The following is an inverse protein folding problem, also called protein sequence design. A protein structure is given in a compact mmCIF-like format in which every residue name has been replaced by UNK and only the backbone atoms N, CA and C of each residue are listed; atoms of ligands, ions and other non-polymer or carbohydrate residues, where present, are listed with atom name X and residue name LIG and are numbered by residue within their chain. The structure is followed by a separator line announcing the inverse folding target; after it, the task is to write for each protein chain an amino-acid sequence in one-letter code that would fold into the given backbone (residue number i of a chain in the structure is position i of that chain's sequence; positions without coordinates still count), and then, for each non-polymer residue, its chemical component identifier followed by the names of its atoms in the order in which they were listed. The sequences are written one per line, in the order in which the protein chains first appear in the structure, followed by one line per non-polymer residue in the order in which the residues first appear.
data_IF_690076634269
#
_entry.id   IF_690076634269
#
_cell.length_a   1.000
_cell.length_b   1.000
_cell.length_c   1.000
_cell.angle_alpha   90.00
_cell.angle_beta   90.00
_cell.angle_gamma   90.00
#
_symmetry.space_group_name_H-M   'P 1'
#
loop_
_entity.id
_entity.type
_entity.pdbx_description
1 polymer ?
#
# COMPACT_ATOMS: atom_id res chain seq x y z
N UNK A 1 24.28 60.99 22.67
CA UNK A 1 24.01 59.63 22.75
C UNK A 1 22.52 59.01 23.26
N UNK A 2 21.23 59.74 23.15
CA UNK A 2 19.81 59.28 23.78
C UNK A 2 18.99 59.24 22.15
N UNK A 3 19.76 59.83 21.00
CA UNK A 3 18.64 59.08 19.97
C UNK A 3 19.08 57.89 19.03
N UNK A 4 20.26 57.35 18.88
CA UNK A 4 20.51 56.26 19.14
C UNK A 4 20.01 55.03 19.75
N UNK A 5 19.81 54.97 20.86
CA UNK A 5 18.83 53.97 21.57
C UNK A 5 17.29 54.24 21.19
N UNK A 6 16.99 55.11 20.89
CA UNK A 6 15.16 55.07 20.43
C UNK A 6 14.95 54.65 19.18
N UNK A 7 16.02 54.51 18.02
CA UNK A 7 16.16 53.86 16.83
C UNK A 7 16.09 52.41 17.17
N UNK A 8 16.68 52.03 17.93
CA UNK A 8 17.45 50.81 17.97
C UNK A 8 16.12 49.83 18.91
N UNK A 9 15.35 50.49 19.80
CA UNK A 9 13.92 50.19 20.04
C UNK A 9 13.10 50.22 19.27
N UNK A 10 13.01 50.98 18.16
CA UNK A 10 11.48 50.65 17.43
C UNK A 10 12.12 49.94 16.38
N UNK A 11 13.22 49.80 15.94
CA UNK A 11 13.59 48.51 14.93
C UNK A 11 13.19 47.06 15.36
N UNK A 12 13.89 47.11 16.94
CA UNK A 12 13.50 45.93 17.74
C UNK A 12 11.76 45.27 17.85
N UNK A 13 10.84 46.55 17.96
CA UNK A 13 9.51 46.16 17.98
C UNK A 13 9.26 45.98 16.40
N UNK A 14 9.47 46.84 15.39
CA UNK A 14 8.53 46.17 14.31
C UNK A 14 9.36 44.98 13.84
N UNK A 15 10.93 44.33 14.32
CA UNK A 15 10.56 43.03 13.68
C UNK A 15 9.93 41.93 14.43
N UNK A 16 9.93 41.97 16.14
CA UNK A 16 8.67 41.39 16.83
C UNK A 16 7.21 41.20 16.10
N UNK A 17 6.78 42.74 15.77
CA UNK A 17 5.23 42.76 15.08
C UNK A 17 5.67 42.14 14.34
N UNK A 18 6.20 42.16 13.44
CA UNK A 18 6.42 41.03 11.15
C UNK A 18 6.02 39.69 11.83
N UNK A 19 7.10 39.45 13.30
CA UNK A 19 6.94 38.35 13.11
C UNK A 19 6.12 37.19 14.01
N UNK A 20 5.51 38.21 14.60
CA UNK A 20 3.83 37.69 15.35
C UNK A 20 2.47 37.56 14.12
N UNK A 21 2.59 38.85 13.03
CA UNK A 21 1.82 39.06 11.75
C UNK A 21 1.75 37.60 11.12
N UNK A 22 3.18 36.97 10.76
CA UNK A 22 3.66 36.29 9.61
C UNK A 22 3.42 34.65 10.69
N UNK A 23 3.43 34.42 11.71
CA UNK A 23 3.15 33.23 12.33
C UNK A 23 1.23 33.24 12.49
N UNK A 24 0.69 34.46 12.69
CA UNK A 24 -0.49 33.94 12.56
C UNK A 24 -1.26 34.15 11.41
N UNK A 25 -0.48 34.64 10.21
CA UNK A 25 -0.95 34.56 8.81
C UNK A 25 -0.25 32.86 8.59
N UNK A 26 0.31 31.90 8.78
CA UNK A 26 1.00 31.04 9.02
C UNK A 26 0.17 30.11 9.29
N UNK A 27 -0.39 30.12 10.22
CA UNK A 27 -1.43 29.79 11.26
C UNK A 27 -2.84 29.32 10.72
N UNK A 28 -2.96 30.31 10.42
CA UNK A 28 -4.37 30.81 9.41
C UNK A 28 -4.33 29.88 8.38
N UNK A 29 -3.18 30.02 7.22
CA UNK A 29 -2.90 28.93 6.40
C UNK A 29 -3.26 27.63 6.21
N UNK A 30 -1.89 27.00 7.45
CA UNK A 30 -2.46 25.43 7.99
C UNK A 30 -4.06 25.42 8.52
N UNK A 31 -4.76 26.28 9.14
CA UNK A 31 -5.79 25.99 9.46
C UNK A 31 -7.12 25.43 7.98
N UNK A 32 -6.58 26.51 7.36
CA UNK A 32 -7.61 26.64 6.08
C UNK A 32 -7.31 25.12 5.22
N UNK A 33 -5.88 24.52 4.90
CA UNK A 33 -5.29 23.53 4.14
C UNK A 33 -5.93 22.52 5.57
N UNK A 34 -6.01 22.36 6.74
CA UNK A 34 -6.49 21.47 6.63
C UNK A 34 -8.00 20.62 6.88
N UNK A 35 -8.64 22.05 7.11
CA UNK A 35 -10.17 21.90 6.23
C UNK A 35 -10.85 21.63 5.18
N UNK A 36 -9.71 21.78 4.22
CA UNK A 36 -9.81 21.91 2.90
C UNK A 36 -9.71 20.46 2.10
N UNK A 37 -8.30 19.82 3.68
CA UNK A 37 -7.74 18.47 3.29
C UNK A 37 -9.33 17.40 3.70
N UNK A 38 -9.85 17.72 4.84
CA UNK A 38 -10.90 17.13 5.58
C UNK A 38 -12.20 16.95 4.46
N UNK A 39 -12.23 18.16 3.75
CA UNK A 39 -13.19 18.27 2.77
C UNK A 39 -13.19 17.31 1.51
N UNK A 40 -11.74 17.17 1.55
CA UNK A 40 -11.71 16.29 -0.49
C UNK A 40 -11.43 15.47 -0.02
N UNK A 41 -11.05 15.27 1.73
CA UNK A 41 -10.82 13.48 1.83
C UNK A 41 -12.92 12.78 2.07
N UNK A 42 -13.57 13.59 1.94
CA UNK A 42 -15.04 13.56 2.58
C UNK A 42 -15.78 13.46 1.08
N UNK A 43 -15.13 14.03 0.04
CA UNK A 43 -15.49 14.36 -1.26
C UNK A 43 -15.52 13.14 -2.27
N UNK A 44 -13.85 12.85 -2.04
CA UNK A 44 -13.41 11.81 -2.88
C UNK A 44 -13.19 10.57 -2.64
N UNK A 45 -13.61 9.74 -3.51
CA UNK A 45 -13.56 8.15 -3.55
C UNK A 45 -12.19 7.43 -3.12
N UNK A 46 -11.79 7.51 -2.52
CA UNK A 46 -10.28 7.63 -1.87
C UNK A 46 -10.45 5.47 -1.67
N UNK A 47 -9.27 5.01 -2.43
CA UNK A 47 -8.77 3.63 -2.76
C UNK A 47 -7.52 3.40 -2.12
N UNK A 48 -7.29 2.42 -1.33
CA UNK A 48 -6.15 1.91 -0.86
C UNK A 48 -6.08 0.52 -1.91
N UNK A 49 -5.03 -0.17 -2.25
CA UNK A 49 -5.06 -0.98 -2.80
C UNK A 49 -4.44 -2.48 -2.16
N UNK A 50 -4.11 -2.07 -0.98
CA UNK A 50 -3.37 -3.18 -0.62
C UNK A 50 -3.46 -3.03 1.39
N UNK A 51 -4.33 -3.98 2.02
CA UNK A 51 -4.72 -3.91 3.44
C UNK A 51 -4.94 -5.38 3.97
N UNK A 52 -3.72 -5.42 4.93
CA UNK A 52 -4.25 -7.01 5.51
C UNK A 52 -4.52 -7.49 6.85
N UNK A 53 -5.77 -6.81 6.62
CA UNK A 53 -7.02 -7.16 7.82
C UNK A 53 -7.58 -8.75 7.50
N UNK A 54 -7.22 -9.53 6.82
CA UNK A 54 -8.02 -10.94 6.33
C UNK A 54 -7.05 -11.87 7.22
N UNK A 55 -5.76 -11.47 6.86
CA UNK A 55 -4.47 -12.64 7.93
C UNK A 55 -4.49 -11.82 9.15
N UNK A 56 -4.63 -10.80 9.46
CA UNK A 56 -4.48 -10.07 11.28
C UNK A 56 -5.77 -10.69 12.00
N UNK A 57 -6.75 -11.11 11.50
CA UNK A 57 -8.33 -11.71 11.74
C UNK A 57 -8.16 -13.10 11.78
N UNK A 58 -7.99 -13.60 11.07
CA UNK A 58 -7.25 -15.00 11.32
C UNK A 58 -6.60 -15.48 12.36
N UNK A 59 -5.26 -14.30 12.88
CA UNK A 59 -4.68 -15.17 13.81
C UNK A 59 -5.48 -14.42 15.39
N UNK A 60 -5.62 -13.28 15.13
CA UNK A 60 -6.91 -12.38 16.54
C UNK A 60 -7.86 -11.73 15.66
N UNK A 61 -8.57 -12.47 15.98
CA UNK A 61 -10.14 -11.77 15.62
C UNK A 61 -10.19 -10.65 16.24
N UNK A 62 -11.02 -9.93 15.78
CA UNK A 62 -11.72 -8.80 16.14
C UNK A 62 -13.24 -8.48 15.42
N UNK A 63 -14.06 -7.47 15.81
CA UNK A 63 -14.72 -7.21 14.85
C UNK A 63 -14.69 -5.66 13.80
N UNK A 64 -14.50 -5.70 12.93
CA UNK A 64 -13.77 -4.45 12.47
C UNK A 64 -15.10 -3.61 11.87
N UNK A 65 -16.30 -4.16 11.93
CA UNK A 65 -17.41 -3.42 11.73
C UNK A 65 -17.45 -2.39 12.73
N UNK A 66 -16.64 -2.34 13.99
CA UNK A 66 -16.93 -1.62 15.57
C UNK A 66 -15.64 -1.23 15.64
N UNK A 67 -14.94 0.10 16.46
CA UNK A 67 -13.82 0.33 16.49
C UNK A 67 -13.09 -0.60 17.46
N UNK A 68 -11.71 -0.80 17.19
CA UNK A 68 -11.33 -2.30 17.02
C UNK A 68 -9.23 -1.69 17.91
N UNK A 69 -8.87 -2.23 18.91
CA UNK A 69 -8.53 -1.60 20.15
C UNK A 69 -6.63 -2.00 19.21
N UNK A 70 -6.44 -3.32 17.50
CA UNK A 70 -5.60 -3.79 17.52
C UNK A 70 -5.37 -3.36 16.03
N UNK A 71 -4.99 -3.24 14.90
CA UNK A 71 -4.83 -3.32 13.97
C UNK A 71 -4.92 -1.58 13.08
N UNK A 72 -5.02 -1.49 11.75
CA UNK A 72 -4.51 0.01 11.15
C UNK A 72 -6.20 0.14 10.82
N UNK A 73 -7.21 -0.94 10.87
CA UNK A 73 -8.33 -0.66 9.83
C UNK A 73 -9.43 -0.79 10.91
N UNK A 74 -10.89 -0.01 11.15
CA UNK A 74 -12.01 -0.88 11.08
C UNK A 74 -12.69 0.40 10.71
N UNK A 75 -14.30 0.23 10.56
CA UNK A 75 -15.20 0.81 9.94
C UNK A 75 -15.19 2.56 10.39
N UNK A 76 -15.02 2.62 11.78
CA UNK A 76 -15.07 4.14 12.26
C UNK A 76 -13.63 5.03 12.09
N UNK A 77 -13.06 4.21 12.03
CA UNK A 77 -11.14 5.00 11.66
C UNK A 77 -11.64 4.97 9.58
N UNK A 78 -11.79 4.02 9.16
CA UNK A 78 -11.50 3.78 7.49
C UNK A 78 -13.06 5.29 6.96
N UNK A 79 -14.43 5.61 7.95
CA UNK A 79 -14.65 6.49 7.95
C UNK A 79 -14.59 7.92 8.29
N UNK A 80 -13.56 8.21 9.04
CA UNK A 80 -13.69 9.20 9.67
C UNK A 80 -11.85 9.72 8.85
N UNK A 81 -11.67 8.51 8.08
CA UNK A 81 -10.24 9.07 7.33
C UNK A 81 -10.83 9.10 5.98
N UNK A 82 -12.01 8.86 5.61
CA UNK A 82 -12.69 9.25 4.02
C UNK A 82 -12.05 7.82 3.21
N UNK A 83 -11.99 6.47 3.96
CA UNK A 83 -11.33 5.39 2.93
C UNK A 83 -12.85 4.85 2.55
N UNK A 84 -12.98 4.69 1.23
CA UNK A 84 -14.15 3.95 0.55
C UNK A 84 -14.02 2.90 -0.08
N UNK A 85 -13.03 2.58 -0.11
CA UNK A 85 -12.28 1.18 -0.96
C UNK A 85 -10.90 0.62 -0.37
N UNK A 86 -10.88 -0.57 0.07
CA UNK A 86 -9.70 -1.36 0.41
C UNK A 86 -9.82 -2.44 -0.23
N UNK A 87 -8.44 -2.86 -0.73
CA UNK A 87 -8.36 -4.28 -1.46
C UNK A 87 -7.97 -5.02 -0.27
N UNK A 88 -8.81 -5.75 0.39
CA UNK A 88 -8.66 -6.60 1.45
C UNK A 88 -7.17 -7.98 0.87
N UNK A 89 -6.14 -7.88 1.51
CA UNK A 89 -5.27 -8.81 0.67
C UNK A 89 -5.49 -10.43 1.48
N UNK A 90 -5.78 -11.16 0.59
CA UNK A 90 -5.74 -12.71 0.85
C UNK A 90 -4.02 -13.23 0.64
N UNK A 91 -3.55 -12.89 2.02
CA UNK A 91 -2.09 -12.94 1.97
C UNK A 91 -1.99 -14.62 2.29
N UNK A 92 -1.04 -15.05 1.61
CA UNK A 92 -0.13 -16.60 2.00
C UNK A 92 1.49 -16.46 2.31
N UNK A 93 1.13 -16.98 3.58
CA UNK A 93 2.46 -17.11 3.68
C UNK A 93 4.05 -18.26 2.87
N UNK A 94 4.92 -17.46 2.34
CA UNK A 94 6.03 -18.43 1.50
C UNK A 94 5.86 -20.01 2.06
N UNK A 95 5.96 -20.12 3.36
CA UNK A 95 6.20 -21.63 3.56
C UNK A 95 5.08 -22.84 3.02
N UNK A 96 4.49 -22.04 2.62
CA UNK A 96 3.00 -22.47 2.19
C UNK A 96 3.32 -23.77 0.55
N UNK A 97 4.47 -22.76 -0.05
CA UNK A 97 5.14 -23.56 -1.22
C UNK A 97 5.34 -24.52 -1.18
N UNK A 98 6.22 -25.02 0.09
CA UNK A 98 6.89 -26.03 0.26
C UNK A 98 6.30 -26.99 1.25
N UNK A 99 5.25 -26.77 1.57
CA UNK A 99 4.56 -27.45 2.45
C UNK A 99 2.34 -27.86 2.03
N UNK A 100 2.13 -27.13 0.84
CA UNK A 100 0.89 -27.19 0.65
C UNK A 100 0.13 -26.49 1.33
N UNK A 101 -1.19 -26.41 0.99
CA UNK A 101 -2.67 -26.11 1.95
C UNK A 101 -2.20 -24.51 1.85
N UNK A 102 -2.19 -23.91 1.02
CA UNK A 102 -2.10 -22.81 0.60
C UNK A 102 -3.51 -21.94 0.04
N UNK A 103 -3.96 -22.79 -1.03
CA UNK A 103 -5.48 -22.99 -1.53
C UNK A 103 -6.54 -22.82 0.07
N UNK A 104 -6.14 -23.46 0.59
CA UNK A 104 -7.22 -23.51 1.36
C UNK A 104 -7.24 -22.66 2.74
N UNK A 105 -6.05 -21.82 3.13
CA UNK A 105 -5.34 -20.73 3.30
C UNK A 105 -6.30 -19.85 3.16
N UNK A 106 -6.35 -19.65 1.44
CA UNK A 106 -6.97 -18.22 0.26
C UNK A 106 -8.73 -18.61 0.93
N UNK A 107 -8.79 -19.50 0.77
CA UNK A 107 -10.41 -19.87 0.90
C UNK A 107 -11.04 -19.39 2.46
N UNK A 108 -10.09 -19.91 3.55
CA UNK A 108 -10.90 -19.25 4.76
C UNK A 108 -10.76 -17.66 4.67
N UNK A 109 -9.41 -17.17 4.39
CA UNK A 109 -9.26 -15.81 4.20
C UNK A 109 -10.32 -15.20 3.52
N UNK A 110 -10.84 -15.85 2.21
CA UNK A 110 -12.28 -15.19 1.68
C UNK A 110 -13.55 -15.15 2.22
N UNK A 111 -13.56 -16.37 2.52
CA UNK A 111 -14.76 -16.62 3.46
C UNK A 111 -14.81 -15.70 4.85
N UNK A 112 -13.81 -15.34 5.50
CA UNK A 112 -13.66 -14.88 6.37
C UNK A 112 -14.38 -13.32 6.27
N UNK A 113 -13.70 -12.62 4.66
CA UNK A 113 -14.36 -10.98 4.75
C UNK A 113 -15.73 -11.39 3.75
N UNK A 114 -15.91 -12.33 3.04
CA UNK A 114 -17.25 -12.67 2.94
C UNK A 114 -18.38 -12.68 3.86
N UNK A 115 -18.07 -13.37 5.29
CA UNK A 115 -18.76 -13.57 6.30
C UNK A 115 -18.85 -11.96 7.13
N UNK A 116 -17.85 -11.51 7.20
CA UNK A 116 -17.64 -9.81 7.54
C UNK A 116 -18.96 -9.12 6.54
N UNK A 117 -18.60 -9.01 5.77
CA UNK A 117 -19.51 -8.22 4.22
C UNK A 117 -21.22 -8.74 4.44
N UNK A 118 -21.52 -10.15 4.97
CA UNK A 118 -22.78 -10.73 5.04
C UNK A 118 -23.53 -10.24 6.36
N UNK A 119 -22.36 -9.77 7.55
CA UNK A 119 -23.33 -9.50 8.52
C UNK A 119 -23.36 -8.39 8.88
N UNK A 120 -22.68 -7.49 7.89
CA UNK A 120 -22.42 -5.84 7.98
C UNK A 120 -22.71 -5.10 6.44
N UNK A 121 -24.03 -5.57 5.89
CA UNK A 121 -24.27 -5.13 4.14
C UNK A 121 -24.83 -3.67 4.06
N UNK A 122 -24.76 -2.84 4.94
CA UNK A 122 -25.09 -1.95 4.98
C UNK A 122 -23.66 -0.88 5.35
N UNK A 123 -22.54 -1.49 5.70
CA UNK A 123 -21.73 -0.98 5.77
C UNK A 123 -20.16 -1.26 5.16
N UNK A 124 -20.42 -2.29 4.75
CA UNK A 124 -19.37 -3.33 3.55
C UNK A 124 -19.55 -3.98 2.56
N UNK A 125 -19.19 -3.63 0.97
CA UNK A 125 -19.36 -4.94 0.49
C UNK A 125 -18.32 -5.43 -0.23
N UNK A 126 -18.61 -6.68 -1.05
CA UNK A 126 -17.23 -7.07 -2.14
C UNK A 126 -17.46 -6.14 -3.11
N UNK A 127 -16.73 -5.83 -3.68
CA UNK A 127 -16.52 -5.37 -5.50
C UNK A 127 -15.78 -5.77 -6.06
N UNK A 128 -16.69 -5.93 -7.67
CA UNK A 128 -16.10 -7.12 -8.26
C UNK A 128 -15.79 -6.38 -9.53
N UNK A 129 -15.60 -4.98 -9.82
CA UNK A 129 -15.46 -4.28 -11.03
C UNK A 129 -15.55 -2.94 -10.70
N UNK A 130 -14.86 -1.63 -11.24
CA UNK A 130 -14.55 -0.26 -11.27
C UNK A 130 -16.02 0.23 -10.50
N UNK A 131 -17.44 -0.48 -11.75
CA UNK A 131 -18.51 0.01 -11.21
C UNK A 131 -18.89 0.12 -9.98
N UNK A 132 -18.71 -1.36 -9.59
CA UNK A 132 -19.19 -2.01 -7.93
C UNK A 132 -18.39 -0.60 -7.19
N UNK A 133 -17.36 -0.27 -7.21
CA UNK A 133 -16.58 0.53 -6.52
C UNK A 133 -17.33 1.73 -6.12
N UNK A 134 -17.69 2.60 -7.57
CA UNK A 134 -18.15 3.92 -8.13
C UNK A 134 -19.76 3.55 -7.35
N UNK A 135 -20.09 2.76 -6.83
CA UNK A 135 -21.81 2.05 -7.20
C UNK A 135 -21.91 2.48 -5.18
N UNK A 136 -20.93 1.73 -4.58
CA UNK A 136 -21.11 1.55 -3.19
C UNK A 136 -20.48 3.39 -2.47
N UNK A 137 -19.47 3.77 -3.50
CA UNK A 137 -19.21 4.87 -2.93
C UNK A 137 -20.20 5.76 -3.06
N UNK A 138 -21.30 6.04 -3.62
CA UNK A 138 -22.63 6.45 -4.10
C UNK A 138 -23.67 5.72 -3.12
N UNK A 139 -23.72 5.11 -2.78
CA UNK A 139 -24.39 4.28 -1.42
C UNK A 139 -23.85 4.87 -0.07
N UNK A 140 -22.50 5.12 0.05
CA UNK A 140 -21.88 5.26 1.70
C UNK A 140 -21.14 4.45 1.89
N UNK A 141 -21.62 3.17 1.04
CA UNK A 141 -20.73 1.75 1.74
C UNK A 141 -19.26 1.64 0.88
N UNK A 142 -18.38 1.31 2.13
CA UNK A 142 -16.94 0.78 1.84
C UNK A 142 -17.17 -0.50 0.78
N UNK A 143 -15.68 -0.05 0.26
CA UNK A 143 -16.06 -1.73 -0.97
C UNK A 143 -14.90 -2.09 -0.68
N UNK A 144 -14.83 -3.82 -0.72
CA UNK A 144 -13.65 -4.27 -0.35
C UNK A 144 -13.81 -5.61 -1.76
N UNK A 145 -12.82 -4.50 -2.85
CA UNK A 145 -11.97 -5.98 -3.18
C UNK A 145 -11.04 -6.43 -3.16
N UNK A 146 -11.06 -7.88 -3.62
CA UNK A 146 -9.56 -8.95 -2.73
C UNK A 146 -8.93 -8.78 -3.76
N UNK A 147 -7.06 -8.73 -3.00
CA UNK A 147 -5.95 -9.17 -3.92
C UNK A 147 -5.43 -10.66 -2.99
N UNK A 148 -5.36 -11.43 -4.21
CA UNK A 148 -4.15 -12.21 -3.62
C UNK A 148 -2.73 -11.94 -3.57
N UNK A 149 -2.11 -12.38 -2.36
CA UNK A 149 -1.18 -11.77 -2.23
C UNK A 149 -0.26 -12.86 -2.25
N UNK A 150 0.75 -13.34 -3.12
CA UNK A 150 1.57 -14.43 -3.58
C UNK A 150 0.45 -15.60 -4.50
N UNK A 151 0.79 -16.08 -5.29
CA UNK A 151 0.37 -16.89 -5.95
C UNK A 151 0.21 -18.31 -5.60
N UNK A 152 1.28 -18.73 -4.22
CA UNK A 152 1.33 -20.23 -4.31
C UNK A 152 -0.23 -20.99 -4.52
N UNK A 153 -1.18 -20.28 -4.04
CA UNK A 153 -2.64 -21.42 -4.21
C UNK A 153 -2.77 -21.62 -5.46
N UNK A 154 -2.07 -21.10 -6.30
CA UNK A 154 -2.56 -21.56 -8.08
C UNK A 154 -2.02 -23.42 -7.82
N UNK A 155 -0.82 -23.50 -7.16
CA UNK A 155 -0.97 -25.09 -7.11
C UNK A 155 -0.31 -25.95 -8.26
N UNK A 156 0.39 -25.02 -9.12
CA UNK A 156 0.59 -25.30 -10.28
C UNK A 156 -1.09 -25.64 -11.67
N UNK A 157 -1.87 -25.45 -11.26
CA UNK A 157 -3.03 -25.84 -12.15
C UNK A 157 -4.19 -24.27 -12.69
N UNK A 158 -3.83 -24.25 -13.68
CA UNK A 158 -3.95 -22.85 -14.30
C UNK A 158 -5.39 -22.94 -14.29
N UNK A 159 -6.25 -23.86 -13.92
CA UNK A 159 -7.73 -24.04 -13.50
C UNK A 159 -8.24 -22.74 -12.23
N UNK A 160 -7.40 -23.13 -11.32
CA UNK A 160 -7.28 -21.90 -10.10
C UNK A 160 -7.05 -20.93 -10.23
N UNK A 161 -6.84 -20.22 -11.25
CA UNK A 161 -6.67 -18.57 -11.64
C UNK A 161 -8.34 -18.19 -11.66
N UNK A 162 -9.01 -19.44 -12.53
CA UNK A 162 -10.44 -19.00 -12.88
C UNK A 162 -10.95 -19.25 -11.70
N UNK A 163 -10.99 -20.61 -10.81
CA UNK A 163 -11.44 -20.52 -9.17
C UNK A 163 -11.42 -19.37 -8.58
N UNK A 164 -10.10 -18.62 -8.45
CA UNK A 164 -10.20 -17.73 -7.87
C UNK A 164 -10.74 -16.18 -8.13
N UNK A 165 -10.53 -16.06 -9.51
CA UNK A 165 -11.49 -15.20 -10.24
C UNK A 165 -12.71 -15.13 -9.64
N UNK A 166 -13.39 -16.48 -9.74
CA UNK A 166 -15.15 -16.56 -9.45
C UNK A 166 -15.56 -16.66 -8.10
N UNK A 167 -13.96 -16.55 -7.38
CA UNK A 167 -13.91 -16.27 -5.42
C UNK A 167 -14.28 -14.78 -5.15
N UNK A 168 -13.98 -14.20 -6.32
CA UNK A 168 -13.76 -12.12 -6.19
C UNK A 168 -12.43 -11.70 -6.26
N UNK A 169 -11.48 -12.63 -6.56
CA UNK A 169 -9.56 -12.00 -6.50
C UNK A 169 -10.07 -11.12 -7.97
N UNK A 170 -9.39 -9.85 -7.65
CA UNK A 170 -8.83 -8.82 -8.60
C UNK A 170 -7.79 -8.56 -9.13
N UNK A 171 -6.77 -8.59 -8.15
CA UNK A 171 -5.49 -8.86 -8.57
C UNK A 171 -5.04 -9.91 -7.77
N UNK A 172 -3.54 -10.17 -8.62
CA UNK A 172 -2.28 -11.37 -7.92
C UNK A 172 -0.97 -10.79 -8.10
N UNK A 173 -0.65 -10.84 -6.83
CA UNK A 173 0.76 -10.73 -6.55
C UNK A 173 1.59 -12.05 -6.80
N UNK A 174 2.39 -12.31 -7.72
CA UNK A 174 3.08 -13.92 -8.34
C UNK A 174 4.26 -14.30 -7.04
N UNK A 175 4.74 -13.70 -6.50
CA UNK A 175 5.21 -14.42 -5.40
C UNK A 175 5.36 -13.07 -4.31
N UNK A 176 5.73 -13.96 -3.10
CA UNK A 176 5.88 -12.70 -2.37
C UNK A 176 7.52 -12.89 -1.39
N UNK A 177 7.77 -13.17 -0.39
CA UNK A 177 8.84 -13.40 0.64
C UNK A 177 10.06 -14.63 0.01
N UNK A 178 9.57 -15.12 -1.15
CA UNK A 178 10.05 -16.17 -1.32
C UNK A 178 9.69 -16.58 -2.86
N UNK A 179 10.77 -16.65 -3.60
CA UNK A 179 10.52 -17.23 -5.11
C UNK A 179 9.67 -18.91 -5.36
N UNK A 180 8.67 -18.73 -5.76
CA UNK A 180 7.68 -19.85 -5.75
C UNK A 180 7.35 -20.55 -7.42
N UNK A 181 7.06 -20.93 -7.85
CA UNK A 181 6.22 -21.76 -8.57
C UNK A 181 5.93 -21.05 -10.01
N UNK A 182 5.66 -19.38 -9.60
CA UNK A 182 5.12 -18.66 -10.78
C UNK A 182 6.29 -17.69 -11.32
N UNK A 183 6.99 -17.20 -10.20
CA UNK A 183 8.28 -16.10 -10.34
C UNK A 183 9.32 -16.24 -9.17
N UNK A 184 10.25 -15.69 -9.90
CA UNK A 184 10.81 -14.98 -8.72
C UNK A 184 11.06 -13.71 -7.63
N UNK A 185 11.03 -13.74 -6.24
CA UNK A 185 10.75 -12.45 -5.31
C UNK A 185 12.33 -11.85 -5.29
N UNK A 186 11.79 -10.32 -5.24
CA UNK A 186 12.77 -9.76 -4.59
C UNK A 186 13.72 -9.77 -3.50
N UNK A 187 12.96 -10.24 -2.47
CA UNK A 187 14.00 -10.84 -1.19
C UNK A 187 14.67 -12.48 -1.13
N UNK A 188 14.25 -13.00 -2.13
CA UNK A 188 15.02 -14.25 -2.20
C UNK A 188 16.27 -13.70 -3.34
N UNK A 189 17.49 -14.43 -2.38
CA UNK A 189 18.69 -14.08 -3.21
C UNK A 189 19.21 -15.53 -3.70
N UNK A 190 18.33 -16.30 -4.02
CA UNK A 190 18.23 -17.83 -4.70
C UNK A 190 17.21 -17.54 -5.84
N UNK A 191 17.61 -16.86 -6.84
CA UNK A 191 16.76 -16.57 -8.03
C UNK A 191 16.74 -17.82 -9.03
N UNK A 192 15.29 -18.88 -8.89
CA UNK A 192 14.71 -20.05 -9.21
C UNK A 192 15.04 -19.65 -10.99
N UNK A 193 14.53 -19.00 -11.68
CA UNK A 193 14.00 -18.55 -13.11
C UNK A 193 14.51 -17.52 -13.92
N UNK A 194 15.75 -16.77 -12.84
CA UNK A 194 16.13 -15.15 -13.44
C UNK A 194 14.67 -14.63 -14.34
N UNK A 195 13.81 -14.14 -13.55
CA UNK A 195 12.35 -13.77 -13.85
C UNK A 195 11.41 -14.60 -13.81
N UNK A 196 10.13 -14.99 -14.51
CA UNK A 196 9.11 -15.48 -14.67
C UNK A 196 9.15 -17.03 -14.67
N UNK A 197 8.51 -18.02 -14.26
CA UNK A 197 8.98 -19.33 -14.73
C UNK A 197 7.94 -19.12 -15.96
N UNK A 198 8.05 -20.55 -17.08
CA UNK A 198 6.84 -20.91 -18.03
C UNK A 198 5.61 -20.65 -17.88
N UNK A 199 4.94 -21.33 -16.63
CA UNK A 199 3.99 -21.70 -15.83
C UNK A 199 3.70 -20.14 -15.73
N UNK A 200 4.34 -19.13 -14.90
CA UNK A 200 4.18 -18.24 -14.71
C UNK A 200 3.55 -17.19 -15.63
N UNK A 201 4.32 -17.42 -17.11
CA UNK A 201 4.22 -16.42 -18.21
C UNK A 201 2.51 -17.11 -18.80
N UNK A 202 2.22 -18.49 -18.55
CA UNK A 202 0.73 -18.79 -18.57
C UNK A 202 -0.34 -18.66 -17.72
N UNK A 203 0.55 -18.39 -16.56
CA UNK A 203 -0.98 -17.69 -15.50
C UNK A 203 -1.12 -16.07 -16.04
N UNK A 204 0.13 -15.44 -16.17
CA UNK A 204 0.17 -13.75 -16.31
C UNK A 204 -0.96 -13.70 -17.67
N UNK A 205 -0.92 -14.74 -18.86
CA UNK A 205 -1.90 -14.82 -19.64
C UNK A 205 -3.54 -14.95 -19.44
N UNK A 206 -3.64 -15.98 -18.81
CA UNK A 206 -4.64 -16.39 -18.17
C UNK A 206 -5.31 -15.04 -16.86
N UNK A 207 -5.06 -14.58 -16.48
CA UNK A 207 -4.96 -13.72 -15.74
C UNK A 207 -5.85 -12.44 -16.54
N UNK A 208 -4.50 -12.25 -17.61
CA UNK A 208 -5.24 -10.99 -18.40
C UNK A 208 -6.62 -11.47 -19.43
N UNK A 209 -6.61 -12.86 -20.21
CA UNK A 209 -7.90 -13.27 -20.30
C UNK A 209 -9.18 -13.03 -19.79
N UNK A 210 -8.86 -13.51 -17.84
CA UNK A 210 -10.26 -13.42 -16.72
C UNK A 210 -10.51 -12.01 -16.45
N UNK A 211 -9.55 -11.01 -16.89
CA UNK A 211 -9.96 -9.33 -16.04
C UNK A 211 -8.99 -9.34 -14.90
N UNK A 212 -8.16 -10.09 -14.23
CA UNK A 212 -7.37 -10.49 -13.10
C UNK A 212 -6.18 -9.19 -13.02
N UNK A 213 -6.35 -8.41 -12.61
CA UNK A 213 -5.02 -7.52 -12.69
C UNK A 213 -3.63 -7.94 -11.92
N UNK A 214 -2.61 -7.96 -13.09
CA UNK A 214 -1.20 -8.36 -12.46
C UNK A 214 -0.14 -7.55 -11.84
N UNK A 215 -0.42 -7.76 -9.96
CA UNK A 215 0.38 -7.35 -9.68
C UNK A 215 2.23 -7.68 -9.26
N UNK A 216 2.66 -6.57 -9.61
CA UNK A 216 4.42 -6.92 -10.09
C UNK A 216 5.06 -6.22 -8.32
N UNK A 217 4.54 -5.94 -7.27
CA UNK A 217 4.78 -6.03 -5.81
C UNK A 217 5.62 -7.31 -5.56
N UNK A 218 6.57 -6.93 -4.61
CA UNK A 218 7.05 -8.39 -4.44
C UNK A 218 8.63 -8.96 -5.30
N UNK A 219 7.81 -8.99 -6.51
CA UNK A 219 8.89 -9.35 -7.84
C UNK A 219 10.43 -9.15 -7.80
N UNK A 220 10.83 -9.70 -8.49
CA UNK A 220 12.53 -9.48 -8.65
C UNK A 220 12.35 -8.30 -9.70
N UNK A 221 13.20 -7.62 -10.28
CA UNK A 221 13.79 -6.43 -11.28
C UNK A 221 13.24 -7.81 -12.58
N UNK A 222 13.94 -8.86 -12.57
CA UNK A 222 14.02 -9.67 -13.73
C UNK A 222 12.56 -10.15 -14.14
N UNK A 223 11.75 -10.32 -13.18
CA UNK A 223 10.63 -10.71 -13.08
C UNK A 223 9.99 -10.07 -13.79
N UNK A 224 9.50 -8.34 -12.91
CA UNK A 224 8.95 -7.46 -13.15
C UNK A 224 9.19 -6.91 -14.78
N UNK A 225 10.29 -7.28 -15.19
CA UNK A 225 10.51 -6.70 -16.86
C UNK A 225 9.74 -7.90 -17.93
N UNK A 226 10.21 -9.39 -16.84
CA UNK A 226 9.33 -10.58 -17.62
C UNK A 226 7.59 -10.57 -17.87
N UNK A 227 7.42 -9.69 -16.78
CA UNK A 227 5.56 -9.83 -16.74
C UNK A 227 5.64 -8.63 -17.87
N UNK A 228 5.95 -7.14 -18.21
CA UNK A 228 5.62 -6.54 -19.17
C UNK A 228 5.91 -6.88 -20.23
N UNK A 229 6.56 -7.89 -20.99
CA UNK A 229 6.75 -9.17 -22.12
C UNK A 229 5.52 -9.13 -22.22
N UNK A 230 5.01 -10.17 -21.39
CA UNK A 230 3.98 -11.44 -21.48
C UNK A 230 2.43 -10.55 -21.38
N UNK A 231 2.21 -9.69 -20.20
CA UNK A 231 1.03 -9.03 -20.20
C UNK A 231 0.63 -8.05 -21.22
N UNK A 232 -0.62 -8.43 -21.36
CA UNK A 232 -1.36 -7.55 -22.66
C UNK A 232 -2.31 -6.65 -21.90
N UNK A 233 -2.00 -6.79 -20.66
CA UNK A 233 -3.25 -5.23 -19.91
C UNK A 233 -1.95 -4.23 -19.29
N UNK A 234 -2.37 -3.27 -18.42
CA UNK A 234 -1.34 -2.48 -17.38
C UNK A 234 -1.38 -3.63 -16.35
N UNK A 235 -0.59 -3.09 -15.87
CA UNK A 235 0.26 -4.08 -14.54
C UNK A 235 0.42 -2.75 -13.20
N UNK A 236 -0.05 -3.63 -12.10
CA UNK A 236 0.51 -1.86 -10.61
C UNK A 236 1.69 -3.08 -9.71
N UNK A 237 1.77 -2.00 -8.95
CA UNK A 237 2.31 -2.63 -8.34
C UNK A 237 2.04 -1.83 -7.09
N UNK A 238 1.29 -2.94 -6.19
CA UNK A 238 -0.18 -2.65 -5.59
C UNK A 238 0.14 -1.55 -4.35
N UNK A 239 1.76 -1.93 -3.60
CA UNK A 239 2.19 -1.64 -2.62
C UNK A 239 3.76 -1.99 -2.87
N UNK A 240 4.39 -0.76 -3.40
CA UNK A 240 5.81 -0.26 -3.59
C UNK A 240 6.25 0.68 -3.34
N UNK A 241 7.70 1.09 -2.89
CA UNK A 241 7.36 2.65 -3.34
C UNK A 241 8.81 2.96 -3.94
N UNK A 242 9.68 3.92 -4.32
CA UNK A 242 10.37 4.57 -4.99
C UNK A 242 11.87 4.00 -4.17
N UNK A 243 12.76 3.01 -5.06
CA UNK A 243 14.49 2.82 -4.72
C UNK A 243 14.79 4.25 -4.51
N UNK A 244 14.53 5.17 -5.21
CA UNK A 244 15.59 6.10 -5.01
C UNK A 244 15.81 6.87 -3.52
N UNK A 245 15.31 6.47 -2.24
CA UNK A 245 14.74 6.93 -1.04
C UNK A 245 15.32 5.68 -0.43
N UNK A 246 15.36 4.41 -1.15
CA UNK A 246 15.52 3.08 -0.25
C UNK A 246 16.92 2.61 -1.01
N UNK A 247 18.11 2.89 -1.71
CA UNK A 247 18.70 2.91 -2.31
C UNK A 247 19.40 1.41 -2.25
N UNK A 248 19.50 0.47 -3.19
CA UNK A 248 20.22 -0.85 -3.23
C UNK A 248 18.78 -1.76 -3.00
N UNK A 249 17.43 -1.17 -2.51
CA UNK A 249 16.83 -2.58 -1.84
C UNK A 249 15.97 -2.50 -2.99
N UNK A 250 15.61 -3.77 -3.82
CA UNK A 250 15.67 -4.27 -4.90
C UNK A 250 13.41 -4.18 -4.48
N UNK A 251 12.87 -4.57 -3.73
CA UNK A 251 11.38 -4.10 -2.69
C UNK A 251 10.48 -3.38 -3.36
N UNK A 252 11.80 -2.16 -3.38
CA UNK A 252 10.92 -0.89 -3.74
C UNK A 252 11.71 -0.61 -5.79
N UNK A 253 10.35 0.14 -6.02
CA UNK A 253 10.96 -0.19 -7.93
C UNK A 253 12.34 1.07 -8.30
N UNK A 254 13.06 0.85 -9.27
CA UNK A 254 13.71 2.02 -9.36
C UNK A 254 13.45 2.68 -10.40
N UNK A 255 13.84 3.91 -10.83
CA UNK A 255 13.01 4.59 -11.61
C UNK A 255 12.93 4.51 -13.11
N UNK A 256 14.08 3.31 -13.90
CA UNK A 256 13.38 3.08 -15.07
C UNK A 256 12.52 1.68 -14.85
N UNK A 257 12.43 0.95 -13.67
CA UNK A 257 11.11 0.48 -13.73
C UNK A 257 9.57 1.33 -13.62
N UNK A 258 10.04 2.26 -13.09
CA UNK A 258 8.69 3.07 -12.61
C UNK A 258 8.57 3.90 -14.31
N UNK A 259 9.46 4.07 -14.76
CA UNK A 259 9.16 4.40 -16.22
C UNK A 259 9.00 3.69 -17.14
N UNK A 260 8.88 2.25 -17.09
CA UNK A 260 8.71 1.31 -17.75
C UNK A 260 6.78 0.87 -17.15
N UNK A 261 6.91 0.89 -16.11
CA UNK A 261 5.29 1.00 -15.52
C UNK A 261 4.66 1.72 -15.99
N UNK A 262 4.96 3.05 -16.17
CA UNK A 262 3.65 4.19 -16.81
C UNK A 262 4.01 3.46 -18.72
N UNK A 263 4.99 3.52 -19.03
CA UNK A 263 4.65 3.48 -20.73
C UNK A 263 3.63 2.07 -20.84
N UNK A 264 4.16 0.99 -20.24
CA UNK A 264 2.85 0.16 -20.52
C UNK A 264 1.60 0.39 -19.52
N UNK A 265 0.99 2.07 -19.43
CA UNK A 265 -0.10 2.06 -18.72
C UNK A 265 -0.19 1.53 -17.42
N UNK A 266 0.39 1.11 -16.42
CA UNK A 266 0.25 0.58 -15.06
C UNK A 266 0.11 1.93 -14.47
N UNK A 267 0.77 1.51 -12.88
CA UNK A 267 0.46 2.41 -11.94
C UNK A 267 1.45 1.75 -10.65
N UNK A 268 2.11 2.65 -9.83
CA UNK A 268 2.58 2.22 -8.54
C UNK A 268 1.87 3.19 -7.46
N UNK A 269 1.60 2.01 -6.40
CA UNK A 269 0.57 2.47 -5.45
C UNK A 269 1.90 2.52 -4.15
N UNK A 270 1.71 3.27 -3.37
CA UNK A 270 3.27 3.85 -2.43
C UNK A 270 3.25 3.24 -1.04
N UNK A 271 3.40 2.32 -0.58
CA UNK A 271 3.19 1.31 0.71
C UNK A 271 3.96 2.82 1.58
N UNK A 272 3.43 2.64 2.65
CA UNK A 272 3.13 3.59 3.53
C UNK A 272 4.49 2.83 4.87
N UNK A 273 4.61 1.88 5.07
CA UNK A 273 5.36 1.42 5.91
C UNK A 273 7.09 2.06 6.05
N UNK A 274 7.45 2.31 6.73
CA UNK A 274 8.67 3.29 7.40
C UNK A 274 9.91 2.88 6.54
N UNK A 275 10.13 1.14 6.46
CA UNK A 275 11.34 1.04 6.38
C UNK A 275 10.89 1.20 4.59
N UNK A 276 10.04 1.02 3.74
CA UNK A 276 9.65 1.57 2.07
C UNK A 276 10.26 2.59 1.93
N UNK A 277 10.00 3.66 3.44
CA UNK A 277 9.90 5.06 2.51
C UNK A 277 11.39 5.84 2.78
N UNK A 278 12.13 5.30 4.07
CA UNK A 278 13.12 5.83 4.35
C UNK A 278 14.67 4.73 4.55
N UNK A 279 15.51 4.99 3.76
CA UNK A 279 17.00 3.80 4.02
C UNK A 279 17.53 4.05 5.06
N UNK A 280 17.35 5.13 6.04
CA UNK A 280 18.38 5.22 7.03
C UNK A 280 17.14 4.15 8.39
N UNK A 281 16.15 4.59 8.27
CA UNK A 281 15.30 3.94 8.98
C UNK A 281 15.01 2.39 9.01
N UNK A 282 15.13 2.34 7.65
CA UNK A 282 15.27 0.65 7.26
C UNK A 282 16.81 0.00 7.51
N UNK A 283 17.53 0.05 7.28
CA UNK A 283 18.48 -0.64 7.58
C UNK A 283 19.08 -0.35 9.49
N UNK A 284 18.34 0.72 10.32
CA UNK A 284 18.63 0.33 11.59
C UNK A 284 17.20 -0.34 11.68
N UNK A 285 16.16 -0.72 11.13
CA UNK A 285 15.36 -1.62 11.56
C UNK A 285 15.74 -2.82 10.95
N UNK A 286 16.78 -3.12 10.24
CA UNK A 286 17.14 -5.03 10.01
C UNK A 286 18.16 -5.23 10.72
N UNK A 287 19.16 -4.22 11.20
CA UNK A 287 20.23 -4.01 11.87
C UNK A 287 19.55 -4.73 13.70
N UNK A 288 18.33 -4.02 13.84
CA UNK A 288 17.77 -4.46 15.18
C UNK A 288 17.22 -5.67 15.18
N UNK A 289 16.16 -5.99 13.60
CA UNK A 289 15.75 -7.96 14.22
C UNK A 289 16.90 -8.80 13.71
N UNK A 290 18.36 -8.39 12.98
CA UNK A 290 18.89 -9.12 13.22
C UNK A 290 19.59 -9.24 14.74
N UNK A 291 20.00 -8.21 15.75
CA UNK A 291 20.53 -8.24 16.96
C UNK A 291 19.17 -9.23 17.72
N UNK A 292 18.01 -8.77 17.72
CA UNK A 292 16.77 -9.48 18.20
C UNK A 292 16.72 -11.07 18.09
N UNK A 293 17.19 -11.14 16.92
CA UNK A 293 17.49 -12.85 16.66
C UNK A 293 18.33 -13.34 17.33
N UNK A 294 19.47 -12.76 17.04
CA UNK A 294 20.90 -12.98 17.62
C UNK A 294 20.52 -13.54 19.04
N UNK A 295 19.67 -12.67 20.05
CA UNK A 295 19.74 -12.68 21.38
C UNK A 295 18.34 -13.54 21.86
N UNK A 296 17.54 -13.66 21.11
CA UNK A 296 16.21 -15.03 21.22
C UNK A 296 17.71 -16.23 20.95
N UNK A 297 18.49 -16.51 20.06
CA UNK A 297 19.27 -17.49 19.89
C UNK A 297 20.09 -17.85 21.12
N UNK A 298 20.45 -16.55 21.76
CA UNK A 298 21.22 -17.11 22.23
C UNK A 298 20.97 -17.17 23.98
N UNK A 299 19.67 -16.76 24.15
CA UNK A 299 18.67 -17.26 25.15
C UNK A 299 18.15 -18.63 24.89
N UNK A 300 17.96 -19.23 24.09
CA UNK A 300 17.61 -20.24 23.69
C UNK A 300 15.45 -19.64 23.58
N UNK A 301 15.54 -19.02 23.53
CA UNK A 301 14.04 -18.55 23.42
C UNK A 301 12.96 -19.17 21.96
N UNK A 302 11.98 -19.43 22.22
CA UNK A 302 10.91 -19.64 21.66
C UNK A 302 10.30 -18.94 21.10
N UNK A 303 9.11 -19.30 19.85
CA UNK A 303 8.48 -17.94 19.88
C UNK A 303 7.46 -17.71 20.30
N UNK A 304 6.88 -16.10 20.63
CA UNK A 304 5.84 -15.80 21.60
C UNK A 304 6.71 -15.77 23.40
N UNK A 305 7.92 -15.96 23.41
CA UNK A 305 8.66 -16.05 24.81
C UNK A 305 8.55 -14.38 25.34
N UNK A 306 7.82 -14.08 26.47
CA UNK A 306 7.86 -12.88 26.87
C UNK A 306 8.74 -12.16 27.31
N UNK A 307 10.11 -12.87 27.38
CA UNK A 307 10.82 -12.16 27.76
C UNK A 307 11.84 -11.54 26.28
N UNK A 308 11.14 -11.90 25.84
CA UNK A 308 11.49 -11.05 23.90
C UNK A 308 10.75 -9.68 23.54
N UNK A 309 9.40 -9.71 24.41
CA UNK A 309 8.92 -8.98 24.72
C UNK A 309 9.49 -7.40 25.52
N UNK A 310 9.92 -8.19 26.85
CA UNK A 310 10.41 -7.66 27.65
C UNK A 310 11.92 -6.75 26.94
N UNK A 311 12.60 -7.57 26.43
CA UNK A 311 14.05 -6.89 25.67
C UNK A 311 13.73 -5.89 24.72
N UNK A 312 12.32 -6.36 23.57
CA UNK A 312 11.98 -5.17 22.85
C UNK A 312 11.45 -4.19 23.72
N UNK A 313 10.85 -3.93 24.87
CA UNK A 313 10.00 -2.63 25.49
C UNK A 313 11.42 -1.94 26.43
N UNK A 314 12.66 -2.44 26.54
CA UNK A 314 13.90 -2.12 26.81
C UNK A 314 14.81 -1.27 25.80
N UNK A 315 14.71 -1.86 24.86
CA UNK A 315 15.50 -1.74 23.59
C UNK A 315 15.41 -1.32 22.46
N UNK A 316 13.68 -1.42 22.22
CA UNK A 316 13.35 -0.69 20.68
C UNK A 316 13.81 1.02 20.77
N UNK A 317 13.87 1.89 21.72
CA UNK A 317 13.79 3.57 21.62
C UNK A 317 15.36 3.71 21.11
N UNK A 318 16.27 2.73 21.33
CA UNK A 318 17.79 2.88 21.03
C UNK A 318 17.73 3.05 19.26
N UNK A 319 17.06 2.04 19.05
CA UNK A 319 16.86 1.74 17.09
C UNK A 319 15.96 2.46 16.78
N UNK A 320 14.77 2.73 17.18
CA UNK A 320 13.86 3.79 16.31
C UNK A 320 13.71 5.18 17.05
N UNK A 321 15.27 5.61 16.45
CA UNK A 321 15.42 7.40 16.79
C UNK A 321 15.11 8.31 15.77
N UNK A 322 14.71 7.40 14.91
CA UNK A 322 14.29 8.51 13.47
C UNK A 322 13.14 8.33 13.36
N UNK A 323 12.36 9.03 13.24
CA UNK A 323 10.55 8.63 12.57
C UNK A 323 10.27 9.35 11.53
N UNK A 324 9.69 8.42 10.68
CA UNK A 324 9.42 9.13 9.22
C UNK A 324 7.93 9.58 9.36
N UNK A 325 7.55 10.49 8.86
CA UNK A 325 6.32 10.85 8.80
C UNK A 325 5.41 11.13 7.48
N UNK A 326 4.41 11.68 7.16
CA UNK A 326 3.96 11.64 5.67
C UNK A 326 4.20 12.96 4.45
N UNK A 327 5.20 13.46 4.93
CA UNK A 327 5.67 14.31 4.47
C UNK A 327 6.58 13.39 3.43
N UNK A 328 7.43 12.51 3.80
CA UNK A 328 8.44 11.46 3.35
C UNK A 328 7.65 10.55 2.51
N UNK A 329 6.45 10.19 2.81
CA UNK A 329 5.97 9.36 1.82
C UNK A 329 5.55 10.42 0.43
N UNK A 330 4.59 11.52 0.55
CA UNK A 330 4.35 12.27 -0.59
C UNK A 330 5.68 12.37 -1.15
N UNK A 331 6.61 12.67 -0.39
CA UNK A 331 8.30 13.11 -1.42
C UNK A 331 8.21 12.15 -2.31
N UNK A 332 7.99 10.69 -2.37
CA UNK A 332 7.93 9.41 -3.11
C UNK A 332 6.54 9.74 -3.66
N UNK A 333 5.66 10.36 -3.74
CA UNK A 333 4.75 10.77 -4.29
C UNK A 333 5.34 11.86 -5.46
N UNK A 334 5.64 13.03 -4.60
CA UNK A 334 6.76 13.70 -5.91
C UNK A 334 7.52 13.63 -6.74
N UNK A 335 8.06 12.05 -6.58
CA UNK A 335 9.41 11.58 -7.24
C UNK A 335 8.44 10.58 -8.38
N UNK A 336 7.21 10.17 -8.07
CA UNK A 336 6.96 9.19 -9.55
C UNK A 336 6.15 10.15 -9.97
N UNK A 337 5.44 11.81 -9.97
CA UNK A 337 5.02 12.67 -10.65
C UNK A 337 6.34 13.40 -11.32
N UNK A 338 6.98 13.42 -11.11
CA UNK A 338 8.28 14.39 -11.60
C UNK A 338 8.62 13.47 -12.71
N UNK A 339 8.87 11.97 -12.65
CA UNK A 339 9.19 10.95 -13.08
C UNK A 339 8.38 10.88 -14.51
N UNK A 340 6.98 10.41 -14.27
CA UNK A 340 6.41 10.05 -15.56
C UNK A 340 5.03 10.65 -15.32
N UNK A 341 4.59 11.64 -14.56
CA UNK A 341 3.86 12.50 -14.24
C UNK A 341 2.00 12.00 -13.27
N UNK A 342 1.38 12.27 -13.11
CA UNK A 342 0.43 12.40 -12.09
C UNK A 342 -0.21 11.51 -12.18
N UNK A 343 -0.56 10.73 -13.82
CA UNK A 343 -1.49 9.74 -13.87
C UNK A 343 -1.34 8.17 -13.51
N UNK A 344 -0.10 8.55 -12.56
CA UNK A 344 1.02 7.01 -12.78
C UNK A 344 1.15 6.72 -10.98
N UNK A 345 0.54 7.02 -9.97
CA UNK A 345 0.57 7.20 -8.33
C UNK A 345 -0.56 6.92 -7.93
N UNK A 346 -0.94 6.24 -6.63
CA UNK A 346 -1.71 6.29 -5.81
C UNK A 346 -1.46 5.59 -4.47
N UNK A 347 -2.35 4.76 -3.75
CA UNK A 347 -2.06 4.41 -2.11
C UNK A 347 -2.29 3.19 -2.25
N UNK A 348 -1.15 2.34 -1.45
CA UNK A 348 -1.29 0.67 -1.42
C UNK A 348 -0.14 0.80 -0.18
N UNK A 349 -0.97 1.15 1.02
CA UNK A 349 -0.37 1.60 2.11
C UNK A 349 -0.01 0.55 3.20
N UNK A 350 -0.03 -0.82 2.72
CA UNK A 350 0.42 -2.51 3.26
C UNK A 350 -0.47 -1.88 5.25
N UNK A 351 -1.43 -1.37 5.44
CA UNK A 351 -1.65 -1.40 6.78
C UNK A 351 -2.47 -2.79 7.70
N UNK A 352 -2.21 -3.22 8.35
CA UNK A 352 -1.71 -4.42 9.15
C UNK A 352 -0.98 -5.57 8.82
N UNK A 353 0.16 -5.38 7.39
CA UNK A 353 1.21 -6.11 6.77
C UNK A 353 2.62 -5.25 7.72
N UNK A 354 2.32 -4.17 7.61
CA UNK A 354 3.49 -3.89 8.62
C UNK A 354 3.56 -2.78 9.50
N UNK A 355 4.69 -3.03 10.33
CA UNK A 355 4.57 -2.59 12.15
C UNK A 355 4.74 -1.38 12.53
N UNK A 356 5.60 -0.18 11.37
CA UNK A 356 6.14 0.80 11.66
C UNK A 356 5.39 1.49 10.96
N UNK A 357 4.41 2.37 11.43
CA UNK A 357 3.51 3.40 9.90
C UNK A 357 4.32 4.61 10.54
N UNK A 358 4.54 5.72 9.31
CA UNK A 358 4.73 7.18 9.31
C UNK A 358 3.74 7.86 10.82
N UNK A 359 4.45 9.12 11.38
CA UNK A 359 3.99 9.44 12.28
C UNK A 359 3.12 10.66 11.23
N UNK A 360 1.31 10.99 11.42
CA UNK A 360 0.61 11.37 10.88
C UNK A 360 0.25 10.28 10.00
N UNK A 361 0.52 8.91 9.94
CA UNK A 361 -0.33 7.96 9.28
C UNK A 361 -0.41 6.74 9.74
N UNK A 362 -0.65 6.74 10.95
CA UNK A 362 -1.00 5.77 11.72
C UNK A 362 -1.94 4.71 11.86
N UNK A 363 -2.93 5.23 10.70
CA UNK A 363 -4.10 4.21 10.56
C UNK A 363 -5.04 4.62 9.49
N UNK A 364 -5.59 3.65 9.09
CA UNK A 364 -6.80 4.88 7.71
C UNK A 364 -7.62 5.70 8.39
N UNK A 365 -7.38 6.54 9.51
CA UNK A 365 -8.03 7.51 9.48
C UNK A 365 -6.91 8.69 9.42
N UNK A 366 -6.05 8.52 8.82
CA UNK A 366 -5.10 9.41 8.31
C UNK A 366 -5.04 10.04 6.91
N UNK A 367 -5.70 9.85 5.92
CA UNK A 367 -5.62 9.76 4.42
C UNK A 367 -5.93 11.38 4.17
N UNK A 368 -6.61 12.25 5.52
CA UNK A 368 -6.46 13.64 5.17
C UNK A 368 -5.01 14.62 5.28
N UNK A 369 -4.49 13.66 5.92
CA UNK A 369 -3.16 14.16 6.69
C UNK A 369 -1.80 13.97 5.09
N UNK A 370 -2.27 12.77 4.03
CA UNK A 370 -1.76 13.12 3.00
C UNK A 370 -2.36 14.29 2.12
N UNK A 371 -3.85 14.39 2.17
CA UNK A 371 -4.15 15.05 1.30
C UNK A 371 -4.02 16.50 1.78
N UNK A 372 -3.59 17.04 3.21
CA UNK A 372 -3.11 18.20 3.52
C UNK A 372 -1.40 18.52 3.14
N UNK A 373 -0.44 17.18 3.15
CA UNK A 373 0.32 17.82 2.36
C UNK A 373 0.43 17.98 0.98
N UNK A 374 -0.45 16.92 0.27
CA UNK A 374 -0.36 16.98 -1.15
C UNK A 374 -0.97 18.90 -1.26
N UNK A 375 -1.86 19.28 -0.62
CA UNK A 375 -2.18 20.42 -1.09
C UNK A 375 -1.46 21.75 -0.61
N UNK A 376 -0.53 21.57 0.65
CA UNK A 376 0.56 22.35 0.51
C UNK A 376 1.70 22.29 -0.04
N UNK A 377 2.03 21.42 -0.54
CA UNK A 377 3.07 21.04 -1.70
C UNK A 377 2.36 21.79 -3.86
N UNK A 378 0.95 22.43 -3.32
CA UNK A 378 0.56 23.09 -4.29
C UNK A 378 -0.64 22.31 -5.76
N UNK A 379 -0.67 20.71 -5.35
CA UNK A 379 -1.26 19.73 -6.07
C UNK A 379 -2.76 20.49 -6.00
N UNK A 380 -3.60 20.41 -7.22
CA UNK A 380 -4.82 20.77 -7.84
C UNK A 380 -5.67 19.85 -7.16
N UNK A 381 -7.11 20.15 -6.95
CA UNK A 381 -7.89 19.37 -6.77
C UNK A 381 -7.66 18.04 -7.27
N UNK A 382 -7.94 18.21 -8.61
CA UNK A 382 -7.90 16.87 -9.60
C UNK A 382 -7.01 16.17 -9.88
N UNK A 383 -5.81 17.04 -9.30
CA UNK A 383 -4.34 16.11 -9.40
C UNK A 383 -4.67 15.16 -8.03
N UNK A 384 -5.19 15.43 -6.99
CA UNK A 384 -5.46 14.81 -5.71
C UNK A 384 -6.74 14.15 -5.46
N UNK A 385 -7.03 14.11 -6.60
CA UNK A 385 -9.17 13.22 -7.02
C UNK A 385 -7.96 12.00 -8.00
N UNK A 386 -6.88 12.40 -8.63
CA UNK A 386 -6.30 11.37 -9.41
C UNK A 386 -5.57 10.31 -8.69
N UNK A 387 -4.45 10.62 -7.76
CA UNK A 387 -4.08 9.79 -6.71
C UNK A 387 -4.82 9.34 -5.78
N UNK A 388 -5.89 9.81 -5.56
CA UNK A 388 -7.17 9.26 -4.47
C UNK A 388 -7.21 7.83 -5.19
N UNK A 389 -8.25 8.01 -6.06
CA UNK A 389 -8.53 6.92 -7.13
C UNK A 389 -8.45 6.93 -8.40
N UNK A 390 -9.18 8.06 -9.30
CA UNK A 390 -8.73 8.14 -10.59
C UNK A 390 -7.91 7.11 -11.46
N UNK A 391 -6.39 7.25 -10.92
CA UNK A 391 -5.29 6.43 -11.89
C UNK A 391 -5.49 5.17 -11.80
N UNK A 392 -6.10 4.60 -10.63
CA UNK A 392 -6.19 3.05 -9.94
C UNK A 392 -7.39 2.61 -10.90
N UNK A 393 -8.28 3.13 -10.86
CA UNK A 393 -9.49 2.96 -11.67
C UNK A 393 -9.86 3.26 -13.05
N UNK A 394 -9.00 3.61 -13.38
CA UNK A 394 -8.58 3.59 -15.25
C UNK A 394 -7.81 2.53 -15.51
N UNK A 395 -6.61 2.07 -14.52
CA UNK A 395 -5.68 0.99 -15.01
C UNK A 395 -6.87 -0.28 -14.93
N UNK A 396 -7.39 -0.16 -13.51
CA UNK A 396 -8.54 -1.85 -13.42
C UNK A 396 -9.38 -1.83 -14.62
N UNK A 397 -9.97 -0.38 -14.93
CA UNK A 397 -11.03 -0.66 -15.95
C UNK A 397 -10.25 -1.04 -17.78
N UNK A 398 -9.00 -0.36 -17.49
CA UNK A 398 -8.31 -0.92 -18.65
C UNK A 398 -7.95 -2.46 -19.23
N UNK A 399 -7.62 -2.91 -17.70
CA UNK A 399 -7.81 -4.41 -17.37
C UNK A 399 -9.24 -5.20 -17.72
N UNK A 400 -10.25 -4.55 -17.64
CA UNK A 400 -11.89 -5.65 -18.11
C UNK A 400 -11.90 -5.18 -19.61
N UNK A 401 -11.67 -4.02 -19.96
CA UNK A 401 -11.99 -4.02 -20.99
C UNK A 401 -10.76 -4.84 -22.06
N UNK A 402 -9.47 -5.00 -22.09
CA UNK A 402 -8.57 -6.18 -22.28
C UNK A 402 -9.28 -7.26 -22.40
N UNK A 403 -9.20 -7.65 -21.09
CA UNK A 403 -10.25 -9.39 -21.21
C UNK A 403 -11.28 -9.35 -21.64
N UNK A 404 -12.39 -8.07 -21.58
CA UNK A 404 -13.34 -8.31 -22.73
C UNK A 404 -12.80 -8.42 -23.76
N UNK A 405 -11.86 -7.57 -24.74
CA UNK A 405 -11.22 -7.57 -26.02
C UNK A 405 -11.08 -9.14 -26.24
N UNK A 406 -10.09 -9.91 -25.54
CA UNK A 406 -9.61 -11.20 -25.59
C UNK A 406 -10.77 -11.77 -25.68
N UNK A 407 -11.66 -12.20 -24.59
CA UNK A 407 -13.01 -13.08 -25.24
C UNK A 407 -13.60 -13.12 -26.08
N UNK A 408 -13.80 -11.97 -26.64
CA UNK A 408 -14.71 -11.96 -27.50
C UNK A 408 -13.21 -12.50 -29.28
N UNK A 409 -12.34 -12.27 -28.98
CA UNK A 409 -11.68 -12.73 -29.95
C UNK A 409 -11.38 -14.55 -30.25
N UNK A 410 -11.96 -15.26 -29.09
CA UNK A 410 -12.07 -16.71 -28.91
C UNK A 410 -12.90 -17.15 -29.18
N UNK A 411 -14.52 -16.49 -29.68
CA UNK A 411 -15.74 -16.35 -29.33
C UNK A 411 -15.63 -16.68 -31.22
#
# INVERSE_FOLDING_TARGET
MKIVSFILILVSLLLFACNDDAKDENSRLDNQLNTKAAELASQFLIIDTHIDVPYRLEDNWEDISEKTEKGHFDYPRAKSGGLNAAFMSIYIPAKYEETGGGKDLADRLINLVEDIVAKNPDKFKIALSTEDVRKNFDNGIISFPLGMENGTPIEGQINNVKYFYDRGIRYITLAHSKSNHLSDSSYDEDKHWNGLSKFGEIVVREMNRLGIIVDVSHLSDSSFYDVLKVSAAPVIASHSSCRFFTEGWERNMNDEMIKKLAEYGGIIMINFGSSFIDNEFRLKREDWKKQLKEWEETHKLQDNDTRTQEYINQHSEKYMQKAVNVSQVVDHIDHVVNLVGIDYVGFGSDFDGVTDTPIGLEDVSKYPNIIYELLKRNYTDEEIEKICSGNLLRVWKEVEDVSNRIQLNED
#
